data_IF_630114591847
#
_entry.id   IF_630114591847
#
_cell.length_a   1.000
_cell.length_b   1.000
_cell.length_c   1.000
_cell.angle_alpha   90.00
_cell.angle_beta   90.00
_cell.angle_gamma   90.00
#
_symmetry.space_group_name_H-M   'P 1'
#
loop_
_entity.id
_entity.type
_entity.pdbx_description
1 polymer ?
#
# COMPACT_ATOMS: atom_id res chain seq x y z
N UNK A 1 4.06 -44.46 17.23
CA UNK A 1 3.38 -43.08 16.26
C UNK A 1 4.52 -42.32 16.46
N UNK A 2 5.44 -42.37 15.45
CA UNK A 2 6.20 -41.63 15.05
C UNK A 2 5.70 -40.42 14.71
N UNK A 3 6.10 -39.12 15.25
CA UNK A 3 5.86 -37.81 14.70
C UNK A 3 7.23 -37.07 15.05
N UNK A 4 8.26 -35.95 14.50
CA UNK A 4 9.33 -36.00 14.77
C UNK A 4 9.39 -34.66 14.09
N UNK A 5 8.77 -33.75 15.37
CA UNK A 5 8.93 -32.03 15.66
C UNK A 5 7.68 -31.86 16.23
N UNK A 6 8.31 -30.55 17.59
CA UNK A 6 7.39 -30.20 18.52
C UNK A 6 6.91 -29.03 17.72
N UNK A 7 5.45 -29.38 17.05
CA UNK A 7 5.04 -28.58 16.24
C UNK A 7 3.97 -27.29 17.54
N UNK A 8 4.30 -26.08 16.38
CA UNK A 8 3.38 -25.53 17.41
C UNK A 8 3.96 -24.11 18.54
N UNK A 9 5.02 -23.66 18.69
CA UNK A 9 5.26 -22.34 19.00
C UNK A 9 4.77 -21.46 17.87
N UNK A 10 3.25 -21.03 18.48
CA UNK A 10 2.58 -19.54 18.13
C UNK A 10 3.55 -18.44 17.07
N UNK A 11 3.04 -18.30 16.50
CA UNK A 11 3.34 -16.77 15.33
C UNK A 11 2.98 -17.15 13.68
N UNK A 12 2.36 -17.14 13.27
CA UNK A 12 2.08 -16.31 11.74
C UNK A 12 0.69 -16.38 11.12
N UNK A 13 0.21 -14.97 10.73
CA UNK A 13 -0.38 -15.12 9.87
C UNK A 13 0.27 -13.53 8.97
N UNK A 14 0.56 -13.16 8.08
CA UNK A 14 0.88 -11.88 7.15
C UNK A 14 -0.50 -11.93 6.68
N UNK A 15 -1.60 -10.55 6.93
CA UNK A 15 -2.55 -9.90 6.31
C UNK A 15 -2.35 -9.45 5.00
N UNK A 16 -3.32 -10.19 3.85
CA UNK A 16 -2.86 -10.01 2.37
C UNK A 16 -2.65 -7.96 2.42
N UNK A 17 -2.54 -7.90 1.13
CA UNK A 17 -2.34 -6.83 0.69
C UNK A 17 -3.43 -6.12 0.13
N UNK A 18 -4.40 -5.30 0.72
CA UNK A 18 -5.77 -4.59 0.35
C UNK A 18 -6.02 -3.62 -0.09
N UNK A 19 -5.01 -2.63 0.20
CA UNK A 19 -4.66 -1.08 -0.81
C UNK A 19 -4.86 -1.16 -1.76
N UNK A 20 -5.26 -0.77 -2.85
CA UNK A 20 -5.23 -0.65 -3.69
C UNK A 20 -4.22 0.79 -4.29
N UNK A 21 -3.70 1.02 -4.47
CA UNK A 21 -3.00 2.38 -4.65
C UNK A 21 -3.50 3.05 -5.86
N UNK A 22 -3.90 4.72 -5.60
CA UNK A 22 -4.72 5.92 -6.83
C UNK A 22 -4.03 5.68 -7.90
N UNK A 23 -4.15 5.51 -9.53
CA UNK A 23 -3.53 5.48 -10.55
C UNK A 23 -3.47 7.44 -10.54
N UNK A 24 -1.71 7.27 -10.88
CA UNK A 24 -1.34 8.18 -10.95
C UNK A 24 -1.19 8.76 -12.11
N UNK A 25 -2.04 9.76 -13.06
CA UNK A 25 -2.48 10.11 -14.23
C UNK A 25 -1.37 10.32 -14.54
N UNK A 26 -0.42 9.98 -15.17
CA UNK A 26 0.43 9.88 -16.57
C UNK A 26 1.09 10.79 -16.95
N UNK A 27 2.41 10.61 -16.92
CA UNK A 27 3.83 11.50 -17.82
C UNK A 27 3.81 10.63 -18.65
N UNK A 28 4.00 10.08 -19.78
CA UNK A 28 4.37 9.25 -20.89
C UNK A 28 5.78 9.21 -21.10
N UNK A 29 6.14 7.73 -21.21
CA UNK A 29 7.06 7.52 -22.21
C UNK A 29 6.79 6.11 -22.47
N UNK A 30 6.67 5.60 -23.72
CA UNK A 30 6.01 4.71 -24.45
C UNK A 30 7.10 4.22 -25.21
N UNK A 31 7.97 3.28 -25.58
CA UNK A 31 8.15 2.59 -26.65
C UNK A 31 9.13 1.01 -26.03
N UNK A 32 8.39 -0.38 -26.07
CA UNK A 32 8.76 -0.91 -27.31
C UNK A 32 10.22 -1.57 -27.11
N UNK A 33 10.22 -2.95 -26.69
CA UNK A 33 10.76 -3.84 -27.69
C UNK A 33 11.17 -4.96 -26.45
N UNK A 34 10.68 -6.37 -26.36
CA UNK A 34 10.92 -7.23 -27.09
C UNK A 34 11.73 -8.37 -26.70
N UNK A 35 11.38 -9.92 -26.66
CA UNK A 35 11.95 -10.75 -27.06
C UNK A 35 12.94 -11.21 -25.39
N UNK A 36 12.53 -12.59 -24.52
CA UNK A 36 12.84 -14.00 -25.27
C UNK A 36 13.93 -13.95 -24.60
N UNK A 37 14.51 -15.23 -24.32
CA UNK A 37 13.78 -16.51 -24.00
C UNK A 37 14.63 -17.58 -22.58
N UNK A 38 13.86 -18.30 -22.25
CA UNK A 38 14.32 -20.06 -21.38
C UNK A 38 15.54 -20.35 -21.12
N UNK A 39 15.26 -20.38 -20.05
CA UNK A 39 15.70 -22.46 -19.76
C UNK A 39 16.49 -23.10 -19.78
N UNK A 40 16.47 -24.03 -18.17
CA UNK A 40 16.86 -25.43 -18.12
C UNK A 40 18.14 -25.41 -18.30
N UNK A 41 18.54 -26.30 -16.97
CA UNK A 41 19.12 -27.94 -16.63
C UNK A 41 19.97 -28.37 -17.34
N UNK A 42 20.76 -29.21 -15.81
CA UNK A 42 21.40 -30.34 -15.17
C UNK A 42 22.15 -31.25 -15.88
N UNK A 43 22.73 -31.72 -14.95
CA UNK A 43 23.50 -33.61 -14.85
C UNK A 43 25.22 -33.74 -14.68
N UNK A 44 25.45 -34.28 -13.88
CA UNK A 44 26.69 -34.72 -13.39
C UNK A 44 26.50 -36.23 -14.66
N UNK A 45 27.56 -37.31 -14.24
CA UNK A 45 29.48 -37.37 -13.25
C UNK A 45 29.99 -38.30 -14.56
N UNK A 46 31.22 -38.54 -14.11
CA UNK A 46 31.95 -39.72 -14.45
C UNK A 46 33.33 -39.66 -14.30
N UNK A 47 33.76 -40.64 -13.28
CA UNK A 47 35.49 -41.01 -12.99
C UNK A 47 36.55 -41.72 -13.63
N UNK A 48 37.12 -42.78 -13.79
CA UNK A 48 38.20 -43.15 -12.25
C UNK A 48 39.76 -43.15 -12.55
N UNK A 49 40.51 -44.02 -11.99
CA UNK A 49 41.70 -44.93 -12.08
C UNK A 49 42.55 -44.33 -11.39
N UNK A 50 43.68 -44.97 -10.72
CA UNK A 50 43.52 -46.56 -10.21
C UNK A 50 44.78 -47.05 -9.26
N UNK A 51 45.21 -48.11 -8.72
CA UNK A 51 46.12 -48.81 -7.97
C UNK A 51 46.30 -49.09 -6.51
N UNK A 52 46.87 -50.23 -6.15
CA UNK A 52 47.21 -51.41 -6.31
C UNK A 52 47.03 -51.96 -5.13
N UNK A 53 46.40 -53.62 -5.24
CA UNK A 53 47.20 -54.78 -4.43
C UNK A 53 47.30 -55.09 -2.82
N UNK A 54 46.72 -56.61 -3.37
CA UNK A 54 46.64 -57.19 -1.89
C UNK A 54 47.85 -57.87 -1.71
N UNK A 55 47.86 -58.77 -0.37
CA UNK A 55 48.25 -60.19 -0.05
C UNK A 55 47.59 -60.58 1.79
N UNK A 56 47.28 -61.71 1.70
CA UNK A 56 46.45 -62.58 2.35
C UNK A 56 47.20 -63.43 3.30
N UNK A 57 47.76 -63.23 4.78
CA UNK A 57 48.28 -64.68 5.74
C UNK A 57 47.15 -64.32 7.06
N UNK A 58 47.05 -65.82 7.54
CA UNK A 58 46.34 -66.30 8.91
C UNK A 58 46.86 -65.72 10.13
N UNK A 59 46.00 -65.70 11.02
CA UNK A 59 46.00 -66.39 12.08
C UNK A 59 47.16 -65.81 13.08
N UNK A 60 47.00 -65.44 14.58
CA UNK A 60 47.72 -65.42 15.25
C UNK A 60 47.51 -63.95 16.21
N UNK A 61 46.27 -64.46 17.34
CA UNK A 61 46.34 -63.77 19.03
C UNK A 61 45.85 -62.37 19.16
N UNK A 62 44.44 -62.68 19.18
CA UNK A 62 43.66 -61.05 19.30
C UNK A 62 44.45 -61.07 21.30
N UNK A 63 44.99 -59.78 21.38
CA UNK A 63 45.10 -59.87 22.86
C UNK A 63 43.57 -59.28 23.39
N UNK A 64 42.79 -59.69 24.11
CA UNK A 64 41.54 -59.32 24.30
C UNK A 64 42.03 -57.87 25.80
N UNK A 65 40.86 -56.86 24.95
CA UNK A 65 40.86 -55.78 25.30
C UNK A 65 40.40 -55.58 26.75
N UNK A 66 41.36 -55.50 28.08
CA UNK A 66 40.80 -55.44 29.27
C UNK A 66 39.59 -54.99 29.58
N UNK A 67 38.33 -55.48 30.42
CA UNK A 67 37.54 -54.22 30.61
C UNK A 67 38.06 -53.30 31.49
N UNK A 68 37.71 -52.07 30.80
CA UNK A 68 38.13 -50.93 31.90
C UNK A 68 37.65 -50.48 33.11
N UNK A 69 38.65 -50.24 33.72
CA UNK A 69 37.78 -50.40 35.40
C UNK A 69 36.88 -49.85 35.39
N UNK A 70 36.07 -49.37 36.57
CA UNK A 70 34.93 -48.66 36.65
C UNK A 70 34.97 -47.58 36.87
N UNK A 71 36.23 -47.08 37.83
CA UNK A 71 36.65 -45.53 37.88
C UNK A 71 36.99 -45.00 36.77
N UNK A 72 37.86 -45.71 36.02
CA UNK A 72 38.43 -45.29 34.73
C UNK A 72 37.30 -44.59 33.96
N UNK A 73 36.38 -45.29 33.99
CA UNK A 73 34.98 -45.07 33.10
C UNK A 73 33.98 -43.90 33.74
N UNK A 74 33.93 -43.66 35.05
CA UNK A 74 33.23 -42.38 35.93
C UNK A 74 33.88 -41.47 35.35
N UNK A 75 35.62 -41.53 35.07
CA UNK A 75 35.97 -40.33 35.09
C UNK A 75 36.26 -39.85 33.67
N UNK A 76 35.74 -40.80 32.38
CA UNK A 76 35.50 -40.06 31.20
C UNK A 76 34.28 -39.63 31.25
N UNK A 77 33.01 -40.00 31.86
CA UNK A 77 31.76 -39.39 31.64
C UNK A 77 31.71 -38.26 32.39
N UNK A 78 32.77 -38.35 33.64
CA UNK A 78 32.48 -37.05 34.31
C UNK A 78 33.18 -35.94 33.41
N UNK A 79 33.88 -36.15 32.88
CA UNK A 79 35.02 -35.56 31.61
C UNK A 79 34.35 -35.02 30.41
N UNK A 80 33.44 -35.99 30.29
CA UNK A 80 32.23 -35.72 28.79
C UNK A 80 31.40 -34.62 29.55
N UNK A 81 30.62 -34.86 31.00
CA UNK A 81 29.81 -33.99 31.25
C UNK A 81 30.15 -32.64 31.36
N UNK A 82 31.55 -32.63 31.71
CA UNK A 82 32.17 -31.18 32.32
C UNK A 82 32.20 -30.08 30.96
N UNK A 83 32.87 -30.82 29.62
CA UNK A 83 32.61 -30.46 28.54
C UNK A 83 31.40 -30.03 28.18
N UNK A 84 30.19 -30.66 28.00
CA UNK A 84 29.26 -30.45 28.02
C UNK A 84 28.61 -29.28 28.40
N UNK A 85 28.65 -29.37 29.67
CA UNK A 85 28.17 -28.24 30.46
C UNK A 85 29.00 -26.90 30.62
N UNK A 86 30.45 -26.68 29.83
CA UNK A 86 30.96 -25.92 30.04
C UNK A 86 30.32 -24.87 28.45
N UNK A 87 29.94 -25.76 27.67
CA UNK A 87 29.30 -25.57 26.71
C UNK A 87 28.07 -25.11 26.31
N UNK A 88 27.26 -25.32 27.17
CA UNK A 88 25.93 -24.34 27.10
C UNK A 88 26.26 -23.51 28.16
N UNK A 89 26.97 -23.60 29.38
CA UNK A 89 27.41 -22.79 29.98
C UNK A 89 28.02 -20.98 29.53
N UNK A 90 28.58 -21.43 28.53
CA UNK A 90 28.81 -20.13 27.74
C UNK A 90 27.94 -19.82 26.99
N UNK A 91 27.48 -20.59 26.24
CA UNK A 91 26.66 -20.16 25.16
C UNK A 91 25.27 -18.98 26.38
N UNK A 92 25.09 -19.88 27.11
CA UNK A 92 23.80 -19.11 28.24
C UNK A 92 24.66 -17.79 29.13
N UNK A 93 25.68 -17.70 28.98
CA UNK A 93 26.17 -16.54 29.19
C UNK A 93 26.05 -15.42 27.88
N UNK A 94 26.51 -15.95 27.31
CA UNK A 94 26.14 -14.99 25.87
C UNK A 94 25.04 -14.34 25.59
N UNK A 95 23.89 -15.35 25.76
CA UNK A 95 22.33 -15.41 25.68
C UNK A 95 21.35 -14.47 26.34
N UNK A 96 21.86 -14.54 27.69
CA UNK A 96 21.86 -13.96 28.86
C UNK A 96 22.43 -12.52 28.24
N UNK A 97 23.78 -12.46 28.43
CA UNK A 97 24.16 -10.95 27.64
C UNK A 97 23.45 -10.14 26.44
N UNK A 98 22.69 -10.95 25.59
CA UNK A 98 22.74 -10.12 24.35
C UNK A 98 20.75 -9.91 25.13
N UNK A 99 19.60 -10.81 25.61
CA UNK A 99 18.99 -10.07 25.94
C UNK A 99 19.28 -8.79 27.65
N UNK A 100 20.32 -8.94 28.16
CA UNK A 100 20.79 -8.02 28.71
C UNK A 100 20.51 -6.68 28.26
N UNK A 101 21.52 -6.73 27.33
CA UNK A 101 21.85 -5.37 26.42
C UNK A 101 20.64 -5.11 25.19
N UNK A 102 19.39 -5.42 25.09
CA UNK A 102 18.39 -5.71 24.05
C UNK A 102 17.69 -4.41 24.64
N UNK A 103 17.69 -3.54 23.21
CA UNK A 103 16.87 -2.17 23.68
C UNK A 103 15.57 -1.94 23.80
N UNK A 104 15.34 -1.07 24.40
CA UNK A 104 14.04 -1.07 25.02
C UNK A 104 12.56 -0.61 23.80
N UNK A 105 12.16 -1.31 24.40
CA UNK A 105 10.85 -0.79 23.01
C UNK A 105 10.57 0.35 22.38
N UNK A 106 10.62 0.26 20.93
CA UNK A 106 10.97 1.40 20.00
C UNK A 106 9.27 2.43 20.17
N UNK A 107 9.74 3.29 19.97
CA UNK A 107 7.61 4.51 20.27
C UNK A 107 7.14 4.21 18.78
N UNK A 108 7.86 3.52 17.46
CA UNK A 108 7.18 3.54 16.04
C UNK A 108 7.25 2.07 16.08
N UNK A 109 5.69 2.14 15.06
CA UNK A 109 5.35 0.52 14.42
C UNK A 109 6.26 -0.16 13.80
N UNK A 110 7.24 0.51 13.15
CA UNK A 110 8.20 0.00 12.43
C UNK A 110 9.34 -0.42 13.22
N UNK A 111 9.95 0.13 13.63
CA UNK A 111 11.20 0.00 14.68
C UNK A 111 10.86 -1.39 15.70
N UNK A 112 9.21 -1.53 16.27
CA UNK A 112 9.01 -2.57 16.80
C UNK A 112 8.32 -3.56 16.25
N UNK A 113 7.60 -3.88 14.91
CA UNK A 113 8.40 -5.09 13.88
C UNK A 113 10.00 -5.32 14.19
N UNK A 114 10.59 -4.51 13.84
CA UNK A 114 12.18 -5.02 13.53
C UNK A 114 12.77 -5.39 14.74
N UNK A 115 12.15 -4.99 16.22
CA UNK A 115 12.29 -5.65 17.35
C UNK A 115 12.05 -6.89 17.67
N UNK A 116 10.77 -7.08 17.22
CA UNK A 116 10.27 -8.68 16.97
C UNK A 116 10.76 -9.30 16.45
N UNK A 117 10.94 -9.09 15.46
CA UNK A 117 11.87 -10.41 14.57
C UNK A 117 13.07 -10.50 15.16
N UNK A 118 13.97 -9.68 15.58
CA UNK A 118 15.07 -9.63 16.27
C UNK A 118 14.93 -10.88 17.57
N UNK A 119 13.80 -10.49 17.89
CA UNK A 119 13.40 -11.52 19.42
C UNK A 119 12.89 -12.73 19.16
N UNK A 120 12.29 -12.87 18.45
CA UNK A 120 11.35 -14.10 17.61
C UNK A 120 12.91 -15.26 17.26
N UNK A 121 13.89 -14.60 16.77
CA UNK A 121 15.59 -15.27 16.24
C UNK A 121 16.31 -15.28 17.66
N UNK A 122 15.86 -14.77 18.73
CA UNK A 122 16.37 -14.80 19.80
C UNK A 122 15.90 -16.28 20.33
N UNK A 123 14.01 -16.58 20.09
CA UNK A 123 13.64 -17.48 20.68
C UNK A 123 13.54 -18.44 20.30
N UNK A 124 14.03 -18.82 18.82
CA UNK A 124 14.35 -19.62 17.95
C UNK A 124 15.45 -20.23 18.30
N UNK A 125 16.45 -19.44 18.89
CA UNK A 125 17.84 -19.99 19.09
C UNK A 125 17.94 -20.28 20.75
N UNK A 126 17.00 -19.94 21.65
CA UNK A 126 16.41 -20.33 22.58
C UNK A 126 16.24 -21.57 22.63
N UNK A 127 15.12 -21.84 21.68
CA UNK A 127 14.46 -23.28 21.60
C UNK A 127 15.35 -24.53 20.96
N UNK A 128 16.51 -24.00 20.03
CA UNK A 128 17.39 -24.90 19.81
C UNK A 128 18.52 -25.99 21.14
N UNK A 129 18.52 -24.90 21.87
CA UNK A 129 19.39 -25.15 23.11
C UNK A 129 18.33 -25.66 24.00
N UNK A 130 17.19 -26.16 23.95
CA UNK A 130 16.40 -26.56 25.03
C UNK A 130 16.35 -28.08 25.22
N UNK A 131 17.15 -28.90 24.13
CA UNK A 131 17.70 -30.25 24.03
C UNK A 131 18.88 -30.49 24.66
N UNK A 132 19.55 -29.56 24.24
CA UNK A 132 21.01 -29.66 24.88
C UNK A 132 21.07 -29.21 26.39
N UNK A 133 20.77 -28.46 26.98
CA UNK A 133 20.08 -27.93 28.46
C UNK A 133 19.75 -29.23 29.20
N UNK A 134 18.79 -30.00 29.09
CA UNK A 134 18.21 -31.16 29.27
C UNK A 134 18.83 -32.60 29.11
N UNK A 135 19.86 -32.59 28.25
CA UNK A 135 20.51 -33.12 27.76
C UNK A 135 22.24 -33.46 28.95
N UNK A 136 22.68 -33.00 29.32
CA UNK A 136 23.49 -31.85 30.09
C UNK A 136 22.77 -32.04 31.57
N UNK A 137 21.81 -32.10 31.85
CA UNK A 137 20.75 -32.10 33.53
C UNK A 137 20.62 -33.76 33.71
N UNK A 138 20.21 -34.32 32.15
CA UNK A 138 19.91 -35.71 32.31
C UNK A 138 20.95 -36.67 32.42
N UNK A 139 22.13 -36.59 32.10
CA UNK A 139 23.91 -36.25 32.42
C UNK A 139 24.68 -36.79 33.50
N UNK A 140 24.17 -35.16 33.92
CA UNK A 140 24.44 -35.09 35.42
C UNK A 140 23.99 -35.82 36.59
N UNK A 141 22.40 -36.35 35.94
CA UNK A 141 21.56 -36.64 36.97
C UNK A 141 22.14 -38.15 36.60
N UNK A 142 22.64 -39.16 35.67
CA UNK A 142 22.93 -39.85 35.03
C UNK A 142 24.38 -40.41 36.25
N UNK A 143 25.00 -39.38 36.18
CA UNK A 143 26.28 -39.72 36.97
C UNK A 143 26.16 -39.75 38.59
N UNK A 144 25.16 -39.23 39.14
CA UNK A 144 24.54 -39.21 40.30
C UNK A 144 23.99 -40.21 40.79
N UNK A 145 23.33 -40.73 40.21
CA UNK A 145 22.20 -42.24 39.88
C UNK A 145 23.44 -43.24 40.29
N UNK A 146 24.19 -43.79 39.38
CA UNK A 146 25.39 -44.83 38.70
C UNK A 146 26.17 -45.11 40.15
N UNK A 147 26.60 -43.65 41.04
CA UNK A 147 27.72 -43.89 41.47
C UNK A 147 29.42 -43.67 41.29
N UNK A 148 29.75 -43.93 42.29
CA UNK A 148 31.30 -44.03 41.80
C UNK A 148 32.17 -42.87 41.81
N UNK A 149 31.64 -41.82 41.86
CA UNK A 149 32.45 -40.19 42.30
C UNK A 149 32.63 -39.84 43.62
N UNK A 150 33.80 -39.54 43.95
CA UNK A 150 34.11 -38.79 45.08
C UNK A 150 32.59 -37.87 45.50
N UNK A 151 32.73 -38.01 47.27
CA UNK A 151 31.72 -37.15 47.62
C UNK A 151 31.96 -35.69 47.21
N UNK A 152 33.07 -35.26 47.09
CA UNK A 152 33.00 -33.74 46.82
C UNK A 152 32.56 -33.49 45.44
N UNK A 153 33.09 -34.51 44.56
CA UNK A 153 32.38 -35.03 43.12
C UNK A 153 31.37 -34.90 42.75
N UNK A 154 29.96 -35.51 43.72
CA UNK A 154 29.04 -35.48 43.70
C UNK A 154 28.43 -34.27 44.14
N UNK A 155 28.69 -33.67 45.52
CA UNK A 155 28.48 -32.24 46.01
C UNK A 155 28.44 -31.00 44.59
N UNK A 156 29.63 -30.99 43.67
CA UNK A 156 29.42 -30.52 42.48
C UNK A 156 28.64 -30.33 41.88
N UNK A 157 28.63 -31.64 41.36
CA UNK A 157 27.87 -31.85 40.22
C UNK A 157 26.23 -31.59 40.33
N UNK A 158 25.86 -31.91 41.96
CA UNK A 158 24.60 -30.89 42.39
C UNK A 158 24.39 -29.94 42.06
N UNK A 159 25.80 -28.78 42.60
CA UNK A 159 25.89 -27.38 42.09
C UNK A 159 25.13 -26.88 40.99
N UNK A 160 26.35 -27.90 39.93
CA UNK A 160 26.44 -27.01 39.08
C UNK A 160 25.30 -27.27 38.23
N UNK A 161 24.64 -28.63 38.07
CA UNK A 161 23.22 -28.57 37.95
C UNK A 161 22.41 -27.67 38.35
N UNK A 162 22.19 -27.52 39.60
CA UNK A 162 20.93 -26.66 40.73
C UNK A 162 21.69 -25.23 39.81
N UNK A 163 22.36 -24.93 39.19
CA UNK A 163 22.94 -23.78 39.05
C UNK A 163 22.47 -23.16 37.54
N UNK A 164 22.85 -24.40 36.53
CA UNK A 164 22.36 -24.51 35.13
C UNK A 164 20.83 -24.27 34.88
N UNK A 165 20.32 -25.57 35.82
CA UNK A 165 18.77 -25.04 35.86
C UNK A 165 17.95 -23.70 36.27
N UNK A 166 18.60 -23.08 36.73
CA UNK A 166 18.25 -21.81 37.75
C UNK A 166 18.53 -20.64 36.38
N UNK A 167 19.69 -20.58 35.93
CA UNK A 167 19.88 -19.77 34.77
C UNK A 167 18.98 -19.64 33.32
N UNK A 168 19.22 -21.20 33.24
CA UNK A 168 17.99 -21.37 31.97
C UNK A 168 16.51 -20.76 32.30
N UNK A 169 16.20 -21.05 33.72
CA UNK A 169 14.81 -21.32 33.63
C UNK A 169 14.42 -19.35 33.74
N UNK A 170 15.68 -18.59 34.56
CA UNK A 170 15.64 -17.24 34.44
C UNK A 170 15.76 -16.83 32.87
N UNK A 171 16.46 -17.54 32.39
CA UNK A 171 16.55 -16.58 31.20
C UNK A 171 15.16 -16.86 30.45
N UNK A 172 15.12 -18.22 30.99
CA UNK A 172 13.50 -18.38 29.72
C UNK A 172 12.17 -17.28 30.02
N UNK A 173 12.37 -16.98 31.05
CA UNK A 173 10.92 -16.21 32.21
C UNK A 173 11.07 -15.46 31.68
N UNK A 174 12.46 -14.20 31.12
CA UNK A 174 12.82 -13.02 30.81
C UNK A 174 12.24 -12.89 29.41
N UNK A 175 12.91 -13.83 28.78
CA UNK A 175 12.69 -14.23 27.26
C UNK A 175 11.09 -13.94 27.16
N UNK A 176 10.56 -14.66 27.97
CA UNK A 176 8.95 -15.15 27.69
C UNK A 176 8.51 -13.49 28.00
N UNK A 177 9.20 -12.67 29.39
CA UNK A 177 8.30 -11.53 29.45
C UNK A 177 8.55 -10.68 28.62
N UNK A 178 9.98 -10.50 27.70
CA UNK A 178 9.66 -9.74 26.77
C UNK A 178 9.12 -9.83 25.33
N UNK A 179 8.62 -11.38 25.44
CA UNK A 179 7.88 -11.89 24.59
C UNK A 179 6.63 -10.75 24.58
N UNK A 180 5.95 -11.21 25.75
CA UNK A 180 4.50 -10.86 26.24
C UNK A 180 4.84 -9.12 26.08
N UNK A 181 5.86 -7.90 26.54
CA UNK A 181 5.67 -6.87 25.96
C UNK A 181 5.43 -6.36 25.05
N UNK A 182 6.67 -7.01 23.99
CA UNK A 182 6.44 -7.04 22.26
C UNK A 182 5.03 -6.94 21.87
N UNK A 183 4.35 -7.95 22.08
CA UNK A 183 3.51 -8.19 22.01
C UNK A 183 2.44 -7.14 22.11
N UNK A 184 2.07 -7.10 23.39
CA UNK A 184 1.74 -6.06 23.61
C UNK A 184 1.20 -4.71 23.61
N UNK A 185 2.41 -4.26 22.96
CA UNK A 185 2.74 -2.79 22.14
C UNK A 185 2.53 -2.60 21.14
N UNK A 186 2.92 -4.09 20.16
CA UNK A 186 2.30 -4.13 18.99
C UNK A 186 0.89 -4.15 18.62
N UNK A 187 0.26 -5.01 19.30
CA UNK A 187 -1.38 -4.84 19.39
C UNK A 187 -1.81 -3.24 19.75
N UNK A 188 -1.59 -2.88 20.82
CA UNK A 188 -2.02 -1.66 20.69
C UNK A 188 -1.61 -0.20 19.91
N UNK A 189 -0.49 -0.47 19.42
CA UNK A 189 -0.23 0.42 18.21
C UNK A 189 -0.63 0.31 17.30
N UNK A 190 -1.04 -1.12 16.50
CA UNK A 190 -1.67 -1.92 15.67
C UNK A 190 -3.46 -1.10 15.91
N UNK A 191 -3.86 -1.60 17.12
CA UNK A 191 -5.74 -1.14 16.95
C UNK A 191 -5.32 0.39 17.19
N UNK A 192 -4.69 1.16 17.50
CA UNK A 192 -4.49 2.65 17.78
C UNK A 192 -4.87 3.13 16.08
N UNK A 193 -3.57 2.32 15.40
CA UNK A 193 -3.77 3.23 13.88
C UNK A 193 -4.84 2.62 13.07
N UNK A 194 -5.67 1.71 13.44
CA UNK A 194 -6.64 1.08 12.52
C UNK A 194 -7.84 2.15 13.27
N UNK A 195 -7.64 2.43 14.67
CA UNK A 195 -8.70 3.46 14.76
C UNK A 195 -8.60 4.48 14.57
N UNK A 196 -7.43 5.48 14.26
CA UNK A 196 -6.87 6.50 13.70
C UNK A 196 -7.53 6.87 12.36
N UNK A 197 -7.35 5.33 11.40
CA UNK A 197 -7.80 5.65 9.84
C UNK A 197 -9.11 5.19 9.96
N UNK A 198 -9.87 4.40 10.75
CA UNK A 198 -11.39 4.70 11.21
C UNK A 198 -11.87 5.74 11.10
N UNK A 199 -11.59 6.86 12.15
CA UNK A 199 -12.51 7.41 12.63
C UNK A 199 -12.37 8.69 11.32
N UNK A 200 -10.55 8.49 11.21
CA UNK A 200 -10.52 9.65 9.73
C UNK A 200 -11.48 9.45 8.30
N UNK A 201 -11.47 8.21 8.01
CA UNK A 201 -12.64 7.62 7.69
C UNK A 201 -13.98 7.84 7.46
N UNK A 202 -14.18 8.03 8.45
CA UNK A 202 -16.10 8.07 8.89
C UNK A 202 -16.09 9.83 8.44
N UNK A 203 -15.01 10.71 9.23
CA UNK A 203 -15.07 12.41 9.05
C UNK A 203 -14.98 12.78 7.39
N UNK A 204 -14.22 11.50 6.50
CA UNK A 204 -14.40 11.70 5.47
C UNK A 204 -15.16 11.50 4.35
N UNK A 205 -15.99 10.65 4.71
CA UNK A 205 -17.20 10.09 4.20
C UNK A 205 -18.49 11.12 4.58
N UNK A 206 -18.49 11.76 5.82
CA UNK A 206 -19.07 12.64 5.92
C UNK A 206 -18.97 13.97 5.21
N UNK A 207 -18.10 14.35 5.25
CA UNK A 207 -16.89 15.59 4.24
C UNK A 207 -18.03 14.84 2.65
N UNK A 208 -17.79 13.99 2.23
CA UNK A 208 -18.09 13.78 0.92
C UNK A 208 -19.68 13.27 0.93
N UNK A 209 -19.99 13.19 2.10
CA UNK A 209 -21.79 13.33 1.33
C UNK A 209 -22.34 14.92 1.61
N UNK A 210 -21.83 15.62 2.18
CA UNK A 210 -21.93 17.02 1.91
C UNK A 210 -21.46 17.48 0.56
N UNK A 211 -20.55 17.31 0.34
CA UNK A 211 -19.84 17.57 -1.22
C UNK A 211 -20.62 16.99 -1.93
N UNK A 212 -21.02 16.13 -2.08
CA UNK A 212 -22.15 15.23 -3.12
C UNK A 212 -23.59 16.07 -3.43
N UNK A 213 -23.83 16.07 -1.94
CA UNK A 213 -25.41 16.95 -2.03
C UNK A 213 -25.00 18.51 -2.52
N UNK A 214 -24.11 19.20 -2.74
CA UNK A 214 -23.37 20.82 -3.15
C UNK A 214 -23.35 20.08 -4.74
N UNK A 215 -24.62 20.62 -5.75
CA UNK A 215 -24.48 20.63 -7.02
C UNK A 215 -23.60 21.09 -7.85
N UNK A 216 -22.97 21.05 -8.68
CA UNK A 216 -22.26 21.68 -9.39
C UNK A 216 -22.39 23.02 -10.05
N UNK A 217 -22.15 23.94 -9.95
CA UNK A 217 -22.21 25.64 -10.54
C UNK A 217 -21.12 26.30 -10.80
N UNK A 218 -21.49 27.16 -11.36
CA UNK A 218 -20.40 28.50 -11.68
C UNK A 218 -19.89 28.65 -10.38
N UNK A 219 -21.25 29.41 -9.76
CA UNK A 219 -20.66 30.52 -8.64
C UNK A 219 -20.26 29.97 -7.29
N UNK A 220 -20.83 28.43 -7.09
CA UNK A 220 -19.16 27.55 -6.29
C UNK A 220 -18.38 26.31 -6.95
N UNK A 221 -18.06 26.89 -8.26
CA UNK A 221 -17.25 26.10 -8.79
C UNK A 221 -15.42 26.00 -7.74
N UNK A 222 -15.20 27.25 -7.79
CA UNK A 222 -13.69 27.54 -7.12
C UNK A 222 -13.64 27.62 -5.70
N UNK A 223 -14.84 27.04 -5.31
CA UNK A 223 -15.17 26.89 -3.52
C UNK A 223 -15.06 25.27 -3.80
N UNK A 224 -15.77 24.73 -4.80
CA UNK A 224 -15.76 22.74 -4.90
C UNK A 224 -14.65 22.82 -5.09
N UNK A 225 -13.86 23.32 -6.28
CA UNK A 225 -11.99 22.68 -6.39
C UNK A 225 -11.52 22.94 -5.12
N UNK A 226 -11.50 23.73 -4.15
CA UNK A 226 -10.99 23.91 -3.27
C UNK A 226 -10.84 22.92 -2.33
N UNK A 227 -12.15 22.90 -1.91
CA UNK A 227 -12.83 21.21 -1.04
C UNK A 227 -12.08 19.93 -1.91
N UNK A 228 -11.77 20.11 -2.69
CA UNK A 228 -11.68 19.07 -3.80
C UNK A 228 -10.35 18.57 -3.55
N UNK A 229 -9.25 19.74 -3.82
CA UNK A 229 -7.66 19.86 -3.78
C UNK A 229 -7.73 19.15 -2.20
N UNK A 230 -8.06 20.28 -1.21
CA UNK A 230 -8.05 19.65 -0.01
C UNK A 230 -7.98 17.91 0.39
N UNK A 231 -9.24 17.69 -0.29
CA UNK A 231 -9.81 16.14 0.15
C UNK A 231 -8.42 15.56 -0.41
N UNK A 232 -8.49 15.56 -1.53
CA UNK A 232 -6.82 15.11 -2.52
C UNK A 232 -5.69 14.52 -2.02
N UNK A 233 -5.42 16.46 -1.15
CA UNK A 233 -4.38 16.08 -0.12
C UNK A 233 -3.90 15.35 0.98
N UNK A 234 -5.67 15.52 1.94
CA UNK A 234 -5.73 14.88 2.76
C UNK A 234 -5.99 13.10 2.73
N UNK A 235 -6.36 13.02 1.74
CA UNK A 235 -6.01 11.24 0.73
C UNK A 235 -4.59 10.98 0.57
N UNK A 236 -3.73 11.79 0.25
CA UNK A 236 -2.45 11.47 0.03
C UNK A 236 -1.28 11.44 0.91
N UNK A 237 -1.71 12.55 2.24
CA UNK A 237 -1.19 11.99 3.34
C UNK A 237 -1.65 10.77 4.10
N UNK A 238 -2.86 10.27 3.99
CA UNK A 238 -3.59 8.95 4.69
C UNK A 238 -2.78 7.58 3.70
N UNK A 239 -2.50 7.91 2.76
CA UNK A 239 -1.78 6.99 1.98
C UNK A 239 -0.28 6.19 2.67
N UNK A 240 0.27 7.39 3.41
CA UNK A 240 1.32 6.82 4.19
C UNK A 240 0.79 5.33 5.01
N UNK A 241 -0.21 6.00 5.89
CA UNK A 241 -0.80 5.56 7.12
C UNK A 241 -1.14 4.24 6.68
N UNK A 242 -2.07 4.24 5.75
CA UNK A 242 -2.74 2.97 5.15
C UNK A 242 -1.84 1.59 4.11
N UNK A 243 -0.75 2.13 3.61
CA UNK A 243 0.46 1.56 3.49
C UNK A 243 1.13 1.03 4.55
N UNK A 244 1.42 1.61 5.45
CA UNK A 244 1.85 0.98 7.00
C UNK A 244 1.00 -0.12 7.61
N UNK A 245 -0.18 -0.32 7.95
CA UNK A 245 -1.08 -1.17 7.80
C UNK A 245 -1.33 -2.38 7.03
N UNK A 246 -0.96 -2.22 5.96
CA UNK A 246 -0.59 -3.23 5.10
C UNK A 246 0.34 -4.07 5.31
N UNK A 247 1.20 -3.69 6.49
CA UNK A 247 2.11 -4.71 7.04
C UNK A 247 1.71 -5.21 8.47
N UNK A 248 0.78 -5.51 9.26
CA UNK A 248 0.26 -5.34 10.15
C UNK A 248 0.94 -7.13 10.10
N UNK A 249 1.45 -7.24 11.69
CA UNK A 249 1.37 -8.56 12.07
C UNK A 249 0.13 -8.85 12.85
N UNK A 250 0.10 -10.13 12.60
CA UNK A 250 -1.11 -10.71 13.52
C UNK A 250 -0.69 -11.74 14.86
N UNK A 251 -0.85 -11.59 16.19
CA UNK A 251 -0.19 -12.27 17.44
C UNK A 251 -1.40 -13.34 17.18
N UNK A 252 -0.93 -14.62 17.30
CA UNK A 252 -2.40 -15.59 16.77
C UNK A 252 -1.96 -16.58 17.95
N UNK A 253 -2.56 -16.81 19.09
CA UNK A 253 -1.73 -17.69 20.27
C UNK A 253 -2.61 -18.73 19.98
N UNK A 254 -2.40 -20.30 20.40
CA UNK A 254 -3.25 -21.43 19.95
C UNK A 254 -4.58 -21.78 20.49
N UNK A 255 -4.75 -21.47 21.90
CA UNK A 255 -6.55 -21.29 21.77
C UNK A 255 -7.59 -20.30 21.43
N UNK A 256 -6.56 -19.07 20.51
CA UNK A 256 -7.75 -18.43 20.31
C UNK A 256 -7.37 -17.58 18.98
N UNK A 257 -6.69 -18.53 18.09
CA UNK A 257 -6.11 -17.91 16.01
C UNK A 257 -6.70 -17.98 15.74
N UNK A 258 -7.96 -18.67 15.09
CA UNK A 258 -8.31 -18.36 14.09
C UNK A 258 -9.70 -16.75 14.29
N UNK A 259 -10.18 -17.25 15.71
CA UNK A 259 -11.15 -15.87 15.99
C UNK A 259 -10.77 -14.49 15.92
N UNK A 260 -9.17 -14.27 16.21
CA UNK A 260 -8.25 -13.02 16.66
C UNK A 260 -7.78 -12.56 15.04
N UNK A 261 -7.32 -13.58 14.37
CA UNK A 261 -7.27 -13.57 12.59
C UNK A 261 -8.58 -12.98 12.11
N UNK A 262 -9.74 -14.10 11.82
CA UNK A 262 -10.35 -13.32 11.32
C UNK A 262 -11.34 -12.27 11.92
N UNK A 263 -11.09 -11.91 12.95
CA UNK A 263 -11.70 -10.32 13.27
C UNK A 263 -11.02 -9.71 12.44
N UNK A 264 -9.19 -9.50 12.57
CA UNK A 264 -8.38 -8.34 12.32
C UNK A 264 -8.52 -8.61 10.50
N UNK A 265 -8.55 -9.31 9.88
CA UNK A 265 -8.60 -9.55 8.63
C UNK A 265 -10.07 -8.93 8.32
N UNK A 266 -11.06 -8.91 8.26
CA UNK A 266 -12.61 -8.26 8.73
C UNK A 266 -12.67 -7.21 8.57
N UNK A 267 -11.42 -6.38 9.93
CA UNK A 267 -11.83 -4.65 10.23
C UNK A 267 -10.93 -4.67 9.01
N UNK A 268 -9.90 -5.06 8.57
CA UNK A 268 -8.81 -4.56 7.29
C UNK A 268 -10.01 -4.65 5.92
N UNK A 269 -9.96 -5.47 5.40
CA UNK A 269 -11.00 -5.51 4.28
C UNK A 269 -12.67 -4.30 4.65
N UNK A 270 -13.25 -4.36 5.67
CA UNK A 270 -14.29 -3.13 5.58
C UNK A 270 -13.49 -1.96 5.64
N UNK A 271 -12.37 -1.82 6.18
CA UNK A 271 -11.60 -0.17 6.31
C UNK A 271 -10.58 -0.16 4.62
N UNK A 272 -10.36 -1.45 3.93
CA UNK A 272 -10.19 -1.12 2.71
C UNK A 272 -11.29 -0.88 1.45
N UNK A 273 -12.46 -1.53 2.15
CA UNK A 273 -13.45 -1.65 1.27
C UNK A 273 -13.75 0.31 0.96
N UNK A 274 -14.11 0.85 2.39
CA UNK A 274 -13.96 2.28 2.80
C UNK A 274 -13.26 3.48 2.01
N UNK A 275 -11.84 2.79 2.27
CA UNK A 275 -11.14 3.48 1.86
C UNK A 275 -10.82 3.71 0.12
N UNK A 276 -11.36 2.57 -0.47
CA UNK A 276 -11.31 2.39 -2.43
C UNK A 276 -12.62 3.28 -2.27
N UNK A 277 -14.06 3.33 -1.45
CA UNK A 277 -14.83 3.76 -1.76
C UNK A 277 -14.16 5.69 -2.33
N UNK A 278 -13.64 5.80 -0.93
CA UNK A 278 -13.05 7.70 -1.09
C UNK A 278 -12.82 7.87 -1.93
N UNK A 279 -11.43 6.44 -2.46
CA UNK A 279 -10.60 7.27 -3.25
C UNK A 279 -11.21 7.37 -4.87
N UNK A 280 -11.91 6.09 -5.28
CA UNK A 280 -12.77 6.60 -6.73
C UNK A 280 -13.86 7.44 -6.76
N UNK A 281 -14.47 7.85 -5.35
CA UNK A 281 -15.50 8.78 -5.13
C UNK A 281 -14.38 10.52 -5.80
N UNK A 282 -13.68 10.29 -5.07
CA UNK A 282 -12.57 11.46 -5.75
C UNK A 282 -11.89 11.73 -6.72
N UNK A 283 -11.41 10.57 -7.17
CA UNK A 283 -11.24 10.84 -8.44
C UNK A 283 -12.74 11.02 -9.50
N UNK A 284 -13.67 10.43 -9.07
CA UNK A 284 -15.14 10.90 -10.10
C UNK A 284 -15.61 12.40 -10.04
N UNK A 285 -15.06 12.92 -9.22
CA UNK A 285 -15.81 14.80 -8.37
C UNK A 285 -14.72 14.93 -9.33
N UNK A 286 -13.57 15.02 -9.04
CA UNK A 286 -12.31 15.74 -10.21
C UNK A 286 -12.63 15.46 -11.32
N UNK A 287 -13.23 14.04 -11.93
CA UNK A 287 -13.57 14.36 -13.54
C UNK A 287 -14.73 15.13 -14.04
N UNK A 288 -15.96 15.13 -12.82
CA UNK A 288 -17.45 15.77 -13.26
C UNK A 288 -16.45 17.17 -13.09
N UNK A 289 -16.01 18.11 -12.40
CA UNK A 289 -15.35 19.23 -11.80
C UNK A 289 -15.10 19.83 -13.05
N UNK A 290 -13.78 18.91 -14.03
CA UNK A 290 -12.94 18.90 -14.65
C UNK A 290 -14.05 19.37 -15.92
N UNK A 291 -14.92 17.97 -16.53
CA UNK A 291 -15.71 18.17 -17.69
C UNK A 291 -16.79 19.54 -17.56
N UNK A 292 -17.54 19.42 -16.26
CA UNK A 292 -17.93 20.88 -16.48
C UNK A 292 -17.62 21.91 -16.81
N UNK A 293 -16.16 22.55 -16.13
CA UNK A 293 -15.45 23.22 -16.40
C UNK A 293 -15.40 23.53 -18.20
N UNK A 294 -15.12 22.63 -18.46
CA UNK A 294 -14.50 22.41 -20.03
C UNK A 294 -15.70 23.00 -20.62
N UNK A 295 -16.57 22.45 -20.49
CA UNK A 295 -18.36 22.31 -21.08
C UNK A 295 -18.60 23.69 -20.88
N UNK A 296 -18.89 24.79 -19.84
CA UNK A 296 -18.82 25.61 -19.34
C UNK A 296 -18.31 26.69 -20.24
N UNK A 297 -16.51 26.40 -20.47
CA UNK A 297 -15.45 27.37 -21.17
C UNK A 297 -15.87 27.53 -22.32
N UNK A 298 -15.80 26.11 -22.73
CA UNK A 298 -16.77 26.18 -24.70
C UNK A 298 -17.70 26.81 -25.32
N UNK A 299 -19.02 26.99 -24.20
CA UNK A 299 -19.64 27.69 -24.01
C UNK A 299 -19.77 29.00 -24.17
N UNK A 300 -18.94 29.40 -22.95
CA UNK A 300 -19.27 30.90 -23.30
C UNK A 300 -18.35 31.32 -23.80
N UNK A 301 -17.31 30.95 -24.68
CA UNK A 301 -16.41 31.03 -25.87
C UNK A 301 -16.99 31.08 -27.26
N UNK A 302 -17.76 30.34 -27.51
CA UNK A 302 -18.25 30.17 -28.01
C UNK A 302 -19.31 31.23 -28.70
N UNK A 303 -20.40 32.03 -27.18
CA UNK A 303 -21.06 32.66 -27.14
C UNK A 303 -20.50 34.14 -27.71
N UNK A 304 -19.11 34.23 -26.70
CA UNK A 304 -18.37 35.30 -27.41
C UNK A 304 -17.83 35.44 -28.65
N UNK A 305 -17.20 34.60 -29.32
CA UNK A 305 -17.32 34.52 -30.88
C UNK A 305 -18.55 34.85 -31.50
N UNK A 306 -19.34 34.36 -31.43
CA UNK A 306 -20.78 34.19 -32.10
C UNK A 306 -21.47 35.68 -31.88
N UNK A 307 -21.63 36.47 -30.91
CA UNK A 307 -21.50 37.91 -30.31
C UNK A 307 -20.44 38.96 -31.23
N UNK A 308 -18.88 38.73 -31.02
CA UNK A 308 -17.90 39.49 -32.06
C UNK A 308 -18.27 39.65 -33.10
N UNK A 309 -18.58 38.01 -34.18
CA UNK A 309 -18.89 37.71 -35.54
C UNK A 309 -20.29 38.93 -35.70
N UNK A 310 -21.07 39.17 -34.99
CA UNK A 310 -22.21 39.34 -35.35
C UNK A 310 -22.12 40.96 -35.03
N UNK A 311 -21.84 41.60 -33.60
CA UNK A 311 -21.50 42.97 -34.22
C UNK A 311 -20.72 43.30 -35.01
N UNK A 312 -19.57 42.86 -35.51
CA UNK A 312 -18.35 43.06 -36.65
C UNK A 312 -19.23 43.43 -38.13
N UNK A 313 -20.66 42.14 -38.43
CA UNK A 313 -21.46 41.84 -39.25
C UNK A 313 -21.83 43.29 -39.26
N UNK A 314 -23.09 43.41 -38.01
CA UNK A 314 -23.91 44.95 -38.03
C UNK A 314 -23.10 45.92 -38.32
N UNK A 315 -22.09 46.10 -38.26
CA UNK A 315 -21.24 47.12 -38.05
C UNK A 315 -20.47 47.65 -39.20
N UNK A 316 -19.69 46.20 -40.32
CA UNK A 316 -19.43 46.12 -41.38
C UNK A 316 -20.60 46.97 -42.40
N UNK A 317 -22.30 46.19 -42.92
CA UNK A 317 -23.69 45.86 -42.96
C UNK A 317 -23.78 48.16 -42.84
N UNK A 318 -23.30 47.99 -41.96
CA UNK A 318 -23.88 49.86 -41.46
C UNK A 318 -23.03 50.78 -42.04
N UNK A 319 -21.68 50.13 -42.08
CA UNK A 319 -20.83 51.23 -43.40
C UNK A 319 -20.99 51.58 -44.47
N UNK A 320 -20.99 49.94 -44.66
CA UNK A 320 -21.90 49.66 -46.04
C UNK A 320 -22.91 50.93 -46.75
N UNK A 321 -24.35 50.55 -45.69
CA UNK A 321 -25.11 51.68 -46.48
C UNK A 321 -24.51 52.92 -46.13
N UNK A 322 -23.85 53.60 -45.09
CA UNK A 322 -23.53 55.30 -44.58
C UNK A 322 -22.88 55.34 -46.23
N UNK A 323 -22.02 54.40 -46.97
CA UNK A 323 -20.81 54.81 -48.07
C UNK A 323 -21.60 54.57 -49.46
N UNK A 324 -22.07 55.01 -49.89
CA UNK A 324 -22.61 54.74 -51.66
C UNK A 324 -21.64 54.33 -52.47
N UNK A 325 -22.08 53.42 -52.88
CA UNK A 325 -20.99 53.25 -54.22
C UNK A 325 -21.38 53.48 -55.45
N UNK A 326 -20.13 54.42 -55.99
CA UNK A 326 -20.67 55.24 -56.72
C UNK A 326 -20.21 54.51 -58.17
N UNK A 327 -18.92 53.80 -58.38
CA UNK A 327 -18.46 53.03 -59.16
C UNK A 327 -18.53 51.39 -59.55
N UNK A 328 -19.35 50.87 -60.75
CA UNK A 328 -19.51 49.60 -61.14
C UNK A 328 -18.76 48.37 -60.32
N UNK A 329 -17.54 49.19 -59.66
CA UNK A 329 -16.83 48.43 -59.23
C UNK A 329 -16.76 47.86 -57.90
N UNK A 330 -17.55 48.97 -57.01
CA UNK A 330 -17.72 49.19 -55.74
C UNK A 330 -18.81 48.46 -55.25
N UNK A 331 -19.64 48.72 -56.35
CA UNK A 331 -21.30 47.45 -56.09
C UNK A 331 -21.04 46.10 -56.96
N UNK A 332 -19.85 46.03 -57.18
CA UNK A 332 -19.59 44.06 -57.71
C UNK A 332 -18.62 43.90 -56.16
N UNK A 333 -18.20 44.93 -55.44
CA UNK A 333 -17.63 44.42 -54.41
C UNK A 333 -18.49 44.01 -53.19
N UNK A 334 -19.26 44.93 -53.08
CA UNK A 334 -20.32 45.18 -52.22
C UNK A 334 -21.08 44.10 -52.50
N UNK A 335 -21.95 43.44 -53.64
CA UNK A 335 -22.79 42.73 -53.43
C UNK A 335 -21.82 40.86 -53.40
N UNK A 336 -20.61 40.87 -53.84
CA UNK A 336 -19.76 39.85 -53.36
C UNK A 336 -19.91 39.69 -51.87
N UNK A 337 -19.19 40.55 -50.94
CA UNK A 337 -19.46 41.33 -49.66
C UNK A 337 -20.52 40.79 -48.82
N UNK A 338 -22.26 41.04 -49.26
CA UNK A 338 -23.03 40.63 -48.97
C UNK A 338 -23.44 39.11 -49.33
N UNK A 339 -22.83 38.34 -49.91
CA UNK A 339 -23.04 37.38 -50.34
C UNK A 339 -22.29 36.13 -49.18
N UNK A 340 -21.14 36.93 -49.17
CA UNK A 340 -19.84 36.24 -48.20
C UNK A 340 -20.61 35.91 -46.90
N UNK A 341 -21.30 37.38 -46.62
CA UNK A 341 -21.68 37.49 -45.16
C UNK A 341 -23.32 36.74 -45.11
N UNK A 342 -23.60 36.47 -45.84
CA UNK A 342 -25.38 35.64 -46.08
C UNK A 342 -24.80 34.17 -45.66
N UNK A 343 -24.05 33.58 -46.73
CA UNK A 343 -23.22 32.38 -45.98
C UNK A 343 -22.59 32.13 -44.57
N UNK A 344 -21.60 33.02 -44.52
CA UNK A 344 -21.26 33.09 -43.13
C UNK A 344 -22.31 33.21 -41.86
N UNK A 345 -23.83 33.70 -42.24
CA UNK A 345 -24.77 33.76 -41.39
C UNK A 345 -25.22 32.36 -41.36
N UNK A 346 -25.71 31.86 -42.73
CA UNK A 346 -26.36 30.53 -42.47
C UNK A 346 -24.96 29.12 -41.87
N UNK A 347 -23.79 29.73 -42.11
CA UNK A 347 -23.17 28.48 -40.97
C UNK A 347 -23.11 28.77 -39.48
N UNK A 348 -23.36 30.22 -39.29
CA UNK A 348 -23.27 30.26 -38.06
C UNK A 348 -24.78 30.32 -37.47
N UNK A 349 -25.66 30.33 -37.85
CA UNK A 349 -27.23 30.24 -37.51
C UNK A 349 -26.87 28.52 -36.75
N UNK A 350 -26.30 27.22 -37.46
CA UNK A 350 -26.05 25.94 -36.79
C UNK A 350 -26.01 26.23 -35.66
N UNK A 351 -24.42 26.87 -35.29
CA UNK A 351 -23.94 26.80 -33.93
C UNK A 351 -24.27 27.52 -33.03
N UNK A 352 -25.11 28.36 -33.33
CA UNK A 352 -26.49 29.58 -32.43
C UNK A 352 -27.39 28.65 -31.75
N UNK A 353 -27.65 27.46 -32.92
CA UNK A 353 -28.83 26.78 -32.52
C UNK A 353 -28.49 25.46 -31.40
N UNK A 354 -26.91 24.92 -31.93
CA UNK A 354 -25.88 23.91 -30.65
C UNK A 354 -26.02 24.39 -29.43
N UNK A 355 -25.44 25.99 -29.65
CA UNK A 355 -25.64 26.45 -28.16
C UNK A 355 -26.22 26.78 -27.16
N UNK A 356 -27.61 27.68 -28.32
CA UNK A 356 -28.63 27.34 -27.20
C UNK A 356 -29.47 25.86 -26.81
N UNK A 357 -29.39 25.20 -27.41
CA UNK A 357 -29.80 24.06 -26.71
C UNK A 357 -28.70 23.12 -25.51
N UNK A 358 -27.29 23.50 -26.13
CA UNK A 358 -26.47 22.93 -24.59
C UNK A 358 -26.64 24.23 -23.68
N UNK A 359 -26.68 25.12 -23.39
CA UNK A 359 -26.93 25.66 -22.35
C UNK A 359 -28.10 25.44 -22.04
N UNK A 360 -29.56 25.61 -22.64
CA UNK A 360 -30.57 24.97 -22.54
C UNK A 360 -31.12 23.78 -21.71
N UNK A 361 -30.29 22.34 -22.10
CA UNK A 361 -29.86 21.24 -21.85
C UNK A 361 -28.86 21.18 -19.98
N UNK A 362 -28.29 22.40 -19.77
CA UNK A 362 -27.49 22.47 -18.64
C UNK A 362 -28.53 23.21 -17.61
N UNK A 363 -29.26 24.14 -17.86
CA UNK A 363 -30.42 24.64 -17.12
C UNK A 363 -31.70 23.93 -17.13
N UNK A 364 -31.61 22.83 -17.62
CA UNK A 364 -33.19 21.98 -17.56
C UNK A 364 -32.33 20.92 -16.03
N UNK A 365 -31.34 20.50 -16.46
CA UNK A 365 -30.74 19.58 -15.10
C UNK A 365 -30.73 20.40 -14.33
N UNK A 366 -30.25 21.79 -13.34
CA UNK A 366 -29.99 22.73 -12.75
C UNK A 366 -30.43 24.00 -12.85
N UNK A 367 -31.02 24.29 -11.91
CA UNK A 367 -31.57 25.47 -11.70
C UNK A 367 -30.88 26.45 -11.66
N UNK A 368 -29.62 26.93 -12.51
CA UNK A 368 -28.74 27.78 -12.62
C UNK A 368 -28.69 29.33 -12.92
N UNK A 369 -28.63 30.01 -11.64
CA UNK A 369 -28.63 31.61 -12.51
C UNK A 369 -27.71 32.33 -13.26
N UNK A 370 -26.30 31.93 -12.87
CA UNK A 370 -25.72 31.42 -13.88
C UNK A 370 -25.93 31.42 -15.84
N UNK A 371 -26.57 30.11 -15.82
CA UNK A 371 -27.16 29.98 -17.17
C UNK A 371 -28.41 30.59 -17.40
N UNK A 372 -29.28 31.06 -16.20
CA UNK A 372 -30.47 32.17 -16.97
C UNK A 372 -29.68 32.88 -17.62
N UNK A 373 -28.85 34.08 -17.01
CA UNK A 373 -27.95 35.56 -17.47
C UNK A 373 -27.18 34.47 -18.91
N UNK A 374 -27.03 33.31 -18.64
CA UNK A 374 -26.29 33.15 -20.29
C UNK A 374 -27.76 33.09 -21.53
N UNK A 375 -28.94 32.63 -21.07
CA UNK A 375 -29.97 32.23 -21.81
C UNK A 375 -30.89 33.82 -22.05
N UNK A 376 -30.69 34.85 -21.26
CA UNK A 376 -31.05 36.07 -21.42
C UNK A 376 -29.76 36.99 -22.40
N UNK A 377 -28.64 36.56 -22.33
CA UNK A 377 -27.60 37.37 -23.41
C UNK A 377 -27.82 36.75 -24.98
N UNK A 378 -27.92 34.75 -24.46
CA UNK A 378 -28.65 34.31 -26.45
C UNK A 378 -30.14 34.91 -26.62
N UNK A 379 -30.91 35.00 -25.62
CA UNK A 379 -32.66 35.64 -26.54
C UNK A 379 -31.85 37.29 -26.75
N UNK A 380 -31.18 38.25 -25.92
CA UNK A 380 -30.12 39.46 -26.83
C UNK A 380 -30.02 39.20 -28.32
N UNK A 381 -28.83 38.11 -27.85
CA UNK A 381 -28.29 37.62 -29.42
C UNK A 381 -29.26 37.74 -30.90
N UNK A 382 -30.35 36.54 -30.32
CA UNK A 382 -31.32 36.11 -31.22
C UNK A 382 -31.63 37.34 -32.38
N UNK A 383 -32.73 38.17 -30.93
CA UNK A 383 -32.85 39.58 -31.44
C UNK A 383 -31.97 40.32 -32.72
N UNK A 384 -30.94 40.64 -32.14
CA UNK A 384 -29.83 40.83 -33.00
C UNK A 384 -29.73 39.92 -34.52
N UNK A 385 -29.39 38.84 -34.07
CA UNK A 385 -29.30 38.14 -35.33
C UNK A 385 -30.47 38.31 -36.28
N UNK A 386 -31.77 38.26 -35.74
CA UNK A 386 -32.95 38.55 -36.78
C UNK A 386 -33.06 40.16 -37.83
N UNK A 387 -32.54 40.90 -36.45
CA UNK A 387 -31.92 42.35 -37.36
C UNK A 387 -31.17 42.68 -37.84
N UNK A 388 -29.81 41.90 -37.65
CA UNK A 388 -28.69 41.93 -39.35
C UNK A 388 -29.20 41.10 -40.41
N UNK A 389 -30.01 39.85 -40.09
CA UNK A 389 -30.40 39.47 -41.26
C UNK A 389 -31.15 40.05 -42.15
N UNK A 390 -32.34 40.87 -41.34
CA UNK A 390 -33.09 42.28 -42.06
C UNK A 390 -32.28 43.03 -43.10
N UNK A 391 -31.36 42.98 -42.17
CA UNK A 391 -30.61 44.16 -43.01
C UNK A 391 -30.03 44.32 -44.48
N UNK A 392 -29.42 42.98 -43.86
CA UNK A 392 -28.41 42.02 -45.48
C UNK A 392 -29.34 41.47 -45.73
N UNK A 393 -30.94 40.89 -46.07
CA UNK A 393 -32.32 40.96 -47.13
C UNK A 393 -32.22 42.18 -47.91
N UNK A 394 -32.38 43.80 -47.11
CA UNK A 394 -33.08 44.71 -47.59
C UNK A 394 -31.92 45.26 -48.36
N UNK A 395 -30.22 45.07 -47.98
CA UNK A 395 -29.38 45.53 -48.92
C UNK A 395 -28.95 45.00 -50.10
N UNK A 396 -29.44 43.64 -50.04
CA UNK A 396 -28.94 42.52 -50.79
C UNK A 396 -30.66 42.91 -52.42
N UNK A 397 -31.30 43.60 -52.21
CA UNK A 397 -32.86 43.81 -52.80
C UNK A 397 -32.32 45.24 -53.98
N UNK A 398 -31.70 46.11 -53.01
CA UNK A 398 -31.13 47.38 -53.40
C UNK A 398 -29.74 47.08 -54.11
#
# INVERSE_FOLDING_TARGET
VNTSVPDKKSIMVYVMCLFQALSQPGMDDIDISLASDSSSQATTPTTPITEQSALSIANLGVPASRPMSLATNVSVELGGYQVALEEVLTWLLEAEDKLSHAVELGPTLDILKDQFHEHESFLLELSGHQDGVGAVLEEGARLLAEGGLHKDEEQEVRVQMSLLNSRWEELRTRAVDRQTRIHEMLLNMQQKQLDTLRHWLTKTEDRISHMAACEINQATLNDQFEQLNQLQKDVQEQQIVVDGLKNIIVIVDEENSEAIYTQMEDQLSALDERWTHICKWTEERAEKLQSFTAIWKDLVDDYKRLSSWLNETEITLKQMEAVPASEIGEVLERIKRIRTLKYEMDVSEKKFIELQKSVQDIAENENNAECIDLLEKLENLQDQWEAVGQIMEVQSQR
#
